data_IF_942336384199
#
_entry.id   IF_942336384199
#
_cell.length_a   1.000
_cell.length_b   1.000
_cell.length_c   1.000
_cell.angle_alpha   90.00
_cell.angle_beta   90.00
_cell.angle_gamma   90.00
#
_symmetry.space_group_name_H-M   'P 1'
#
loop_
_entity.id
_entity.type
_entity.pdbx_description
1 polymer ?
#
# COMPACT_ATOMS: atom_id res chain seq x y z
N UNK A 1 16.20 37.15 -68.18
CA UNK A 1 17.08 37.97 -67.02
C UNK A 1 17.81 37.24 -66.55
N UNK A 2 19.06 37.84 -67.08
CA UNK A 2 20.34 37.83 -65.73
C UNK A 2 20.72 36.76 -65.49
N UNK A 3 21.98 36.59 -65.95
CA UNK A 3 23.35 36.91 -65.52
C UNK A 3 24.56 35.69 -64.56
N UNK A 4 24.55 35.01 -64.94
CA UNK A 4 26.45 35.36 -65.42
C UNK A 4 27.44 34.66 -63.75
N UNK A 5 28.62 34.50 -64.50
CA UNK A 5 29.87 34.18 -63.59
C UNK A 5 29.53 33.82 -62.26
N UNK A 6 30.27 32.80 -62.31
CA UNK A 6 31.57 32.20 -61.56
C UNK A 6 32.02 31.69 -60.84
N UNK A 7 32.65 31.85 -59.80
CA UNK A 7 34.24 31.95 -60.37
C UNK A 7 35.08 30.68 -58.84
N UNK A 8 36.06 30.11 -58.67
CA UNK A 8 37.66 29.69 -58.56
C UNK A 8 36.96 29.03 -56.66
N UNK A 9 37.58 28.01 -56.42
CA UNK A 9 38.98 27.82 -55.85
C UNK A 9 39.31 27.89 -54.48
N UNK A 10 39.90 27.45 -53.70
CA UNK A 10 40.88 27.08 -53.15
C UNK A 10 40.85 25.95 -51.58
N UNK A 11 42.04 25.11 -51.40
CA UNK A 11 42.42 24.09 -50.26
C UNK A 11 42.50 25.24 -48.88
N UNK A 12 42.58 24.61 -48.14
CA UNK A 12 43.21 24.23 -46.70
C UNK A 12 43.09 23.63 -45.90
N UNK A 13 44.03 22.21 -46.09
CA UNK A 13 44.96 21.81 -45.42
C UNK A 13 44.15 21.60 -43.89
N UNK A 14 45.06 20.07 -43.60
CA UNK A 14 45.02 19.16 -42.79
C UNK A 14 45.52 19.34 -41.57
N UNK A 15 44.81 19.46 -40.15
CA UNK A 15 45.68 18.82 -38.79
C UNK A 15 45.67 17.80 -38.52
N UNK A 16 47.13 17.40 -38.40
CA UNK A 16 47.72 16.15 -37.91
C UNK A 16 47.78 15.77 -36.32
N UNK A 17 47.56 14.40 -36.00
CA UNK A 17 47.49 13.92 -34.74
C UNK A 17 48.20 14.41 -33.09
N UNK A 18 47.49 13.75 -31.85
CA UNK A 18 48.17 13.72 -31.28
C UNK A 18 47.25 11.81 -30.43
N UNK A 19 48.07 10.86 -30.58
CA UNK A 19 48.23 9.86 -29.58
C UNK A 19 48.54 10.26 -28.56
N UNK A 20 48.28 9.48 -27.42
CA UNK A 20 48.45 7.89 -26.63
C UNK A 20 47.38 7.83 -25.59
N UNK A 21 47.22 6.70 -25.16
CA UNK A 21 46.49 5.79 -24.13
C UNK A 21 47.55 5.86 -22.75
N UNK A 22 46.74 6.18 -21.75
CA UNK A 22 47.34 5.67 -20.26
C UNK A 22 46.27 5.17 -19.69
N UNK A 23 46.57 4.11 -18.72
CA UNK A 23 45.66 3.12 -18.14
C UNK A 23 45.51 3.67 -16.42
N UNK A 24 44.46 3.36 -16.59
CA UNK A 24 44.42 3.26 -14.54
C UNK A 24 43.64 2.28 -13.79
N UNK A 25 44.27 1.19 -13.68
CA UNK A 25 43.63 -0.23 -13.09
C UNK A 25 43.26 0.40 -11.73
N UNK A 26 41.83 0.01 -11.16
CA UNK A 26 41.50 -0.60 -10.23
C UNK A 26 40.86 0.36 -8.86
N UNK A 27 39.78 -0.03 -8.41
CA UNK A 27 39.22 0.47 -7.23
C UNK A 27 39.39 -0.55 -6.50
N UNK A 28 39.73 -1.12 -5.03
CA UNK A 28 39.32 -1.78 -3.99
C UNK A 28 38.07 -1.22 -3.33
N UNK A 29 36.88 -2.13 -3.52
CA UNK A 29 36.44 -2.44 -1.99
C UNK A 29 36.91 -2.93 -1.32
N UNK A 30 36.60 -3.20 0.44
CA UNK A 30 35.19 -2.97 0.95
C UNK A 30 35.07 -2.70 2.45
N UNK A 31 34.37 -2.66 2.70
CA UNK A 31 33.63 -2.74 4.44
C UNK A 31 32.17 -2.68 4.40
N UNK A 32 32.20 -4.03 5.16
CA UNK A 32 30.87 -4.26 5.04
C UNK A 32 30.34 -3.43 6.23
N UNK A 33 29.21 -3.15 5.88
CA UNK A 33 27.80 -3.21 7.26
C UNK A 33 26.75 -3.85 6.28
N UNK A 34 26.20 -4.90 7.24
CA UNK A 34 25.37 -5.67 7.36
C UNK A 34 23.57 -4.26 7.65
N UNK A 35 22.52 -4.16 7.35
CA UNK A 35 21.16 -3.57 7.52
C UNK A 35 20.76 -4.78 8.34
N UNK A 36 21.32 -4.62 9.73
CA UNK A 36 20.15 -5.31 10.36
C UNK A 36 18.86 -4.44 11.09
N UNK A 37 17.93 -5.49 10.89
CA UNK A 37 16.15 -4.71 10.93
C UNK A 37 16.19 -4.67 12.72
N UNK A 38 16.33 -3.73 12.86
CA UNK A 38 16.10 -3.07 14.47
C UNK A 38 14.93 -2.36 14.85
N UNK A 39 13.92 -2.97 14.81
CA UNK A 39 12.07 -2.49 15.35
C UNK A 39 13.32 -1.73 16.26
N UNK A 40 12.18 -0.52 16.73
CA UNK A 40 11.98 0.31 17.88
C UNK A 40 10.58 0.68 17.54
N UNK A 41 9.17 0.19 17.51
CA UNK A 41 8.09 0.86 18.34
C UNK A 41 8.63 0.62 19.52
N UNK A 42 8.45 1.92 20.64
CA UNK A 42 8.39 2.40 21.85
C UNK A 42 8.84 3.45 21.83
N UNK A 43 7.75 4.37 22.27
CA UNK A 43 7.71 5.83 22.85
C UNK A 43 6.63 5.39 24.18
N UNK A 44 7.73 5.02 25.43
CA UNK A 44 7.57 5.57 26.50
C UNK A 44 6.17 5.98 26.78
N UNK A 45 5.68 4.81 27.81
CA UNK A 45 4.44 4.72 28.38
C UNK A 45 5.05 5.36 30.18
N UNK A 46 4.76 6.56 30.84
CA UNK A 46 5.85 6.86 31.91
C UNK A 46 4.71 6.12 33.13
N UNK A 47 6.53 5.02 33.48
CA UNK A 47 5.32 5.25 34.85
C UNK A 47 5.60 5.61 36.21
N UNK A 48 4.84 5.73 36.45
CA UNK A 48 4.45 7.48 37.67
C UNK A 48 4.04 6.70 38.75
N UNK A 49 4.67 6.27 39.68
CA UNK A 49 4.34 5.73 40.66
C UNK A 49 3.45 6.64 41.71
N UNK A 50 3.14 5.84 42.59
CA UNK A 50 2.13 6.38 43.55
C UNK A 50 3.06 6.53 44.21
N UNK A 51 1.57 7.77 44.77
CA UNK A 51 1.76 8.45 46.65
C UNK A 51 0.24 8.77 46.30
N UNK A 52 -0.24 8.51 47.62
CA UNK A 52 -1.25 8.52 47.93
C UNK A 52 -1.22 9.63 48.94
N UNK A 53 -2.68 10.24 49.27
CA UNK A 53 -2.83 10.77 50.48
C UNK A 53 -4.20 11.88 49.95
N UNK A 54 -5.93 11.76 50.27
CA UNK A 54 -6.56 12.27 51.57
C UNK A 54 -6.93 13.98 51.03
N UNK A 55 -8.12 14.28 50.45
CA UNK A 55 -9.35 13.99 51.31
C UNK A 55 -11.03 14.57 50.20
N UNK A 56 -12.24 14.45 50.76
CA UNK A 56 -13.41 14.57 50.74
C UNK A 56 -13.99 15.03 49.44
N UNK A 57 -15.80 15.03 50.03
CA UNK A 57 -16.55 15.27 49.01
C UNK A 57 -17.21 14.17 47.80
N UNK A 58 -18.52 14.21 48.07
CA UNK A 58 -19.41 13.21 47.37
C UNK A 58 -19.88 13.62 46.26
N UNK A 59 -19.86 12.60 44.93
CA UNK A 59 -20.42 13.01 44.03
C UNK A 59 -20.37 11.67 42.94
N UNK A 60 -21.74 11.03 43.57
CA UNK A 60 -21.95 9.84 42.60
C UNK A 60 -22.30 10.17 41.33
N UNK A 61 -21.55 10.32 40.04
CA UNK A 61 -22.21 9.71 38.86
C UNK A 61 -21.23 9.32 37.60
N UNK A 62 -21.40 8.25 37.43
CA UNK A 62 -20.52 7.14 36.09
C UNK A 62 -19.27 7.47 35.92
N UNK A 63 -18.66 6.40 36.60
CA UNK A 63 -17.32 5.77 35.90
C UNK A 63 -17.72 5.40 34.37
N UNK A 64 -16.78 5.46 33.74
CA UNK A 64 -17.20 5.11 32.07
C UNK A 64 -17.32 3.49 31.93
N UNK A 65 -18.52 3.31 31.78
CA UNK A 65 -18.50 1.64 32.03
C UNK A 65 -17.49 0.62 31.25
N UNK A 66 -17.15 -0.08 31.31
CA UNK A 66 -16.05 -1.60 30.99
C UNK A 66 -16.29 -1.52 29.53
N UNK A 67 -14.93 -0.91 28.65
CA UNK A 67 -15.15 -1.64 27.50
C UNK A 67 -15.68 -2.93 27.15
N UNK A 68 -16.92 -2.54 26.36
CA UNK A 68 -17.76 -4.26 26.18
C UNK A 68 -16.99 -4.56 25.20
N UNK A 69 -16.61 -5.70 25.59
CA UNK A 69 -16.24 -6.88 24.85
C UNK A 69 -16.30 -7.40 23.43
N UNK A 70 -16.33 -8.07 22.63
CA UNK A 70 -16.16 -8.01 21.56
C UNK A 70 -17.56 -8.90 21.57
N UNK A 71 -18.70 -8.44 21.00
CA UNK A 71 -19.82 -8.64 20.69
C UNK A 71 -19.88 -9.77 19.53
N UNK A 72 -20.99 -10.72 19.24
CA UNK A 72 -21.33 -11.92 18.08
C UNK A 72 -22.44 -10.77 17.14
N UNK A 73 -22.10 -10.67 15.66
CA UNK A 73 -22.70 -10.10 15.06
C UNK A 73 -23.10 -11.20 13.87
N UNK A 74 -24.13 -10.25 13.00
CA UNK A 74 -24.77 -11.49 11.57
C UNK A 74 -24.03 -11.44 10.61
N UNK A 75 -22.92 -12.00 9.65
CA UNK A 75 -22.94 -12.20 8.78
C UNK A 75 -23.78 -11.83 7.64
N UNK A 76 -24.15 -10.77 7.43
CA UNK A 76 -25.41 -9.55 6.56
C UNK A 76 -24.49 -8.73 5.98
N UNK A 77 -24.56 -7.76 5.38
CA UNK A 77 -24.43 -6.34 4.92
C UNK A 77 -24.68 -5.25 6.17
N UNK A 78 -23.94 -4.54 6.94
CA UNK A 78 -24.04 -4.03 7.75
C UNK A 78 -24.67 -2.43 7.01
N UNK A 79 -26.33 -1.75 7.20
CA UNK A 79 -26.83 -1.03 7.35
C UNK A 79 -25.91 0.25 7.53
N UNK A 80 -26.07 0.05 8.83
CA UNK A 80 -25.37 1.23 9.77
C UNK A 80 -23.78 1.75 9.03
N UNK A 81 -23.58 2.87 8.45
CA UNK A 81 -22.48 3.35 7.83
C UNK A 81 -21.23 3.47 8.41
N UNK A 82 -21.27 3.94 9.69
CA UNK A 82 -20.52 4.41 10.52
C UNK A 82 -20.04 2.83 11.37
N UNK A 83 -20.63 2.23 11.34
CA UNK A 83 -20.23 0.64 11.86
C UNK A 83 -19.89 0.03 11.02
N UNK A 84 -20.19 0.36 9.69
CA UNK A 84 -19.78 -0.64 8.39
C UNK A 84 -18.22 -0.15 8.38
N UNK A 85 -18.25 1.09 8.57
CA UNK A 85 -16.73 1.90 8.16
C UNK A 85 -15.99 1.00 9.01
N UNK A 86 -16.20 1.39 10.41
CA UNK A 86 -15.17 1.03 11.54
C UNK A 86 -15.19 -0.55 11.25
N UNK A 87 -15.98 -1.49 10.91
CA UNK A 87 -15.71 -2.95 10.52
C UNK A 87 -15.04 -3.33 9.43
N UNK A 88 -15.08 -2.03 8.60
CA UNK A 88 -14.47 -2.70 7.49
C UNK A 88 -12.68 -2.03 7.40
N UNK A 89 -12.44 -1.44 8.41
CA UNK A 89 -10.88 -1.21 8.75
C UNK A 89 -10.83 -1.54 9.62
N UNK A 90 -10.94 -2.09 10.55
CA UNK A 90 -10.50 -3.48 11.71
C UNK A 90 -10.71 -4.72 11.15
N UNK A 91 -11.41 -5.53 9.86
CA UNK A 91 -11.36 -6.65 9.23
C UNK A 91 -9.94 -6.75 8.45
N UNK A 92 -10.48 -5.61 7.73
CA UNK A 92 -9.26 -5.42 6.87
C UNK A 92 -7.84 -5.39 7.14
N UNK A 93 -7.65 -4.31 8.38
CA UNK A 93 -6.31 -4.49 9.09
C UNK A 93 -6.18 -6.11 9.54
N UNK A 94 -7.12 -6.62 10.15
CA UNK A 94 -6.98 -8.34 10.67
C UNK A 94 -6.61 -9.39 9.44
N UNK A 95 -7.58 -9.50 8.23
CA UNK A 95 -7.49 -9.97 7.52
C UNK A 95 -5.63 -9.78 6.82
N UNK A 96 -5.61 -8.67 6.48
CA UNK A 96 -3.98 -8.00 5.88
C UNK A 96 -3.11 -9.21 6.54
N UNK A 97 -3.22 -8.85 7.88
CA UNK A 97 -1.72 -9.50 8.95
C UNK A 97 -2.23 -10.74 9.21
N UNK A 98 -2.97 -11.63 8.59
CA UNK A 98 -3.34 -13.14 8.01
C UNK A 98 -2.99 -13.54 6.96
N UNK A 99 -2.70 -13.19 6.36
CA UNK A 99 -2.50 -13.30 4.97
C UNK A 99 -1.12 -12.49 4.90
N UNK A 100 -0.38 -12.13 5.37
CA UNK A 100 1.29 -11.94 5.52
C UNK A 100 1.38 -12.88 6.58
N UNK A 101 0.88 -13.61 7.66
CA UNK A 101 1.32 -14.45 8.91
C UNK A 101 1.29 -15.59 7.73
N UNK A 102 0.22 -15.98 7.33
CA UNK A 102 0.34 -17.60 5.93
C UNK A 102 1.13 -17.49 5.00
N UNK A 103 1.64 -16.62 4.57
CA UNK A 103 2.98 -16.27 3.80
C UNK A 103 4.20 -16.49 4.16
N UNK A 104 4.28 -15.69 5.14
CA UNK A 104 5.71 -15.81 6.38
C UNK A 104 5.65 -17.80 7.02
N UNK A 105 4.85 -18.03 7.36
CA UNK A 105 4.62 -19.33 7.64
C UNK A 105 4.57 -20.59 7.25
N UNK A 106 4.45 -20.38 5.89
CA UNK A 106 3.92 -21.82 4.71
C UNK A 106 5.14 -21.46 3.47
N UNK A 107 6.09 -19.74 3.32
CA UNK A 107 5.93 -19.73 1.96
C UNK A 107 5.28 -19.81 0.94
N UNK A 108 4.05 -19.77 1.26
CA UNK A 108 3.42 -19.95 -0.02
C UNK A 108 2.92 -18.50 -0.61
N UNK A 109 2.36 -18.23 -2.24
CA UNK A 109 2.20 -17.11 -3.07
C UNK A 109 1.26 -17.25 -2.40
N UNK A 110 0.75 -15.81 -2.33
CA UNK A 110 -0.67 -15.07 -1.31
C UNK A 110 -0.82 -13.60 -2.18
N UNK A 111 -2.09 -13.82 -2.74
CA UNK A 111 -2.70 -12.48 -2.83
C UNK A 111 -4.31 -12.08 -2.33
N UNK A 112 -3.94 -10.75 -1.71
CA UNK A 112 -5.25 -10.24 -1.44
C UNK A 112 -5.61 -9.00 -1.36
N UNK A 113 -6.87 -8.70 -2.17
CA UNK A 113 -7.07 -7.45 -2.96
C UNK A 113 -8.28 -6.81 -1.98
N UNK A 114 -8.81 -5.76 -1.90
CA UNK A 114 -9.73 -5.42 -0.89
C UNK A 114 -10.27 -4.19 -1.52
N UNK A 115 -11.40 -3.73 -2.20
CA UNK A 115 -11.76 -2.10 -2.37
C UNK A 115 -13.06 -1.92 -1.48
N UNK A 116 -12.29 -0.66 -0.99
CA UNK A 116 -13.73 0.37 -0.32
C UNK A 116 -14.78 0.59 -0.62
N UNK A 117 -15.66 1.62 -0.58
CA UNK A 117 -17.19 1.48 -1.05
C UNK A 117 -16.59 2.83 -1.64
N UNK A 118 -15.23 3.50 -1.43
CA UNK A 118 -14.76 4.84 -1.93
C UNK A 118 -14.09 4.76 -3.28
N UNK A 119 -13.98 3.43 -3.12
CA UNK A 119 -12.96 2.68 -4.66
C UNK A 119 -12.03 2.97 -4.41
N UNK A 120 -10.93 2.74 -2.98
CA UNK A 120 -9.23 2.21 -2.61
C UNK A 120 -8.83 1.00 -2.81
N UNK A 121 -8.38 0.67 -3.57
CA UNK A 121 -7.83 -0.79 -3.45
C UNK A 121 -6.54 -1.20 -2.92
N UNK A 122 -7.04 -2.00 -1.66
CA UNK A 122 -5.99 -1.88 -0.89
C UNK A 122 -5.71 -3.54 -1.03
N UNK A 123 -3.95 -3.74 -0.87
CA UNK A 123 -3.36 -5.32 -1.26
C UNK A 123 -2.80 -5.61 -0.75
N UNK A 124 -2.40 -6.92 -0.50
CA UNK A 124 -1.12 -7.92 0.14
C UNK A 124 -1.00 -8.72 -0.80
N UNK A 125 0.15 -8.72 -1.32
CA UNK A 125 1.04 -9.73 -2.46
C UNK A 125 2.10 -10.44 -1.77
N UNK A 126 2.62 -11.58 -2.33
CA UNK A 126 3.96 -12.32 -2.28
C UNK A 126 4.17 -11.52 -3.52
N UNK A 127 5.90 -12.03 -3.42
CA UNK A 127 6.77 -11.71 -4.90
C UNK A 127 6.52 -11.62 -5.91
N UNK A 128 6.13 -12.95 -6.14
CA UNK A 128 5.76 -13.98 -7.52
C UNK A 128 4.55 -12.55 -7.72
N UNK A 129 3.58 -13.01 -7.14
CA UNK A 129 2.40 -12.39 -7.56
C UNK A 129 1.69 -10.51 -7.69
N UNK A 130 3.30 -9.69 -6.63
CA UNK A 130 2.99 -8.54 -6.80
C UNK A 130 3.32 -8.04 -8.39
N UNK A 131 3.81 -8.75 -9.72
CA UNK A 131 3.14 -8.14 -11.36
C UNK A 131 2.02 -7.50 -11.20
N UNK A 132 0.85 -8.82 -10.68
CA UNK A 132 -0.39 -8.25 -11.10
C UNK A 132 -1.26 -7.51 -10.11
N UNK A 133 -0.62 -6.71 -9.34
CA UNK A 133 -0.77 -5.50 -9.08
C UNK A 133 -0.28 -4.12 -9.09
N UNK A 134 1.27 -4.34 -9.94
CA UNK A 134 1.88 -3.50 -10.04
C UNK A 134 2.16 -3.07 -11.93
N UNK A 135 2.18 -3.43 -12.53
CA UNK A 135 2.05 -3.65 -13.80
C UNK A 135 1.10 -3.26 -14.35
N UNK A 136 0.94 -2.59 -15.55
CA UNK A 136 0.17 -1.93 -16.61
C UNK A 136 -0.88 -2.97 -16.65
N UNK A 137 -0.50 -4.19 -17.30
CA UNK A 137 -1.34 -5.17 -17.70
C UNK A 137 -2.78 -6.26 -16.71
N UNK A 138 -1.74 -6.38 -15.09
CA UNK A 138 -2.94 -6.59 -14.16
C UNK A 138 -3.60 -5.54 -13.57
N UNK A 139 -2.81 -3.78 -13.70
CA UNK A 139 -3.67 -2.90 -13.06
C UNK A 139 -5.28 -3.09 -14.16
N UNK A 140 -4.63 -2.89 -15.29
CA UNK A 140 -5.88 -2.69 -16.45
C UNK A 140 -7.05 -4.26 -15.95
N UNK A 141 -6.99 -5.01 -15.41
CA UNK A 141 -7.52 -6.31 -15.69
C UNK A 141 -8.47 -6.22 -14.46
N UNK A 142 -8.18 -5.26 -13.39
CA UNK A 142 -8.66 -5.26 -11.97
C UNK A 142 -9.38 -4.29 -12.19
N UNK A 143 -9.12 -3.33 -13.43
CA UNK A 143 -10.28 -1.82 -13.31
C UNK A 143 -11.00 -2.32 -14.44
N UNK A 144 -10.83 -3.38 -15.25
CA UNK A 144 -11.94 -3.57 -15.99
C UNK A 144 -13.10 -4.16 -15.26
N UNK A 145 -12.20 -5.33 -14.32
CA UNK A 145 -13.31 -6.14 -13.42
C UNK A 145 -14.20 -5.14 -12.64
N UNK A 146 -13.70 -3.99 -11.69
CA UNK A 146 -14.34 -2.93 -11.03
C UNK A 146 -15.56 -2.31 -11.47
N UNK A 147 -14.83 -1.55 -13.16
CA UNK A 147 -16.08 -1.13 -13.85
C UNK A 147 -17.08 -1.36 -14.55
N UNK A 148 -16.97 -3.23 -14.11
CA UNK A 148 -18.04 -4.13 -14.44
C UNK A 148 -19.77 -3.23 -14.34
N UNK A 149 -20.80 -3.52 -14.98
CA UNK A 149 -21.77 -3.04 -13.97
C UNK A 149 -22.32 -3.77 -13.17
N UNK A 150 -22.75 -4.10 -12.03
CA UNK A 150 -23.50 -4.90 -10.86
C UNK A 150 -24.32 -5.17 -11.75
N UNK A 151 -24.37 -6.81 -11.79
CA UNK A 151 -25.38 -7.27 -12.03
C UNK A 151 -26.34 -7.70 -10.87
N UNK A 152 -27.08 -6.25 -9.84
CA UNK A 152 -28.24 -7.29 -8.34
C UNK A 152 -29.34 -6.56 -9.39
N UNK A 153 -30.05 -7.82 -9.79
CA UNK A 153 -30.94 -8.17 -10.06
C UNK A 153 -32.27 -8.53 -8.51
N UNK A 154 -32.41 -7.51 -8.40
CA UNK A 154 -33.44 -7.56 -7.21
C UNK A 154 -34.75 -8.09 -7.48
N UNK A 155 -34.86 -9.27 -7.76
CA UNK A 155 -36.13 -10.49 -7.58
C UNK A 155 -36.91 -9.91 -6.73
N UNK A 156 -37.40 -8.93 -6.54
CA UNK A 156 -38.52 -9.01 -5.61
C UNK A 156 -40.09 -9.17 -6.37
N UNK A 157 -40.54 -10.50 -5.13
CA UNK A 157 -41.12 -11.07 -5.28
C UNK A 157 -42.59 -10.24 -5.14
N UNK A 158 -43.11 -10.01 -5.88
CA UNK A 158 -44.56 -9.21 -5.43
C UNK A 158 -45.66 -10.29 -4.99
N UNK A 159 -46.05 -11.39 -4.44
CA UNK A 159 -47.01 -12.21 -4.59
C UNK A 159 -48.31 -10.92 -3.55
N UNK A 160 -49.37 -11.01 -4.41
CA UNK A 160 -50.49 -10.63 -3.71
C UNK A 160 -51.45 -11.60 -3.45
N UNK A 161 -51.89 -11.03 -2.26
CA UNK A 161 -52.60 -12.14 -1.29
C UNK A 161 -53.90 -12.19 -1.78
N UNK A 162 -55.07 -13.04 -1.99
CA UNK A 162 -56.00 -13.47 -2.42
C UNK A 162 -57.13 -12.52 -2.37
#
# INVERSE_FOLDING_TARGET
MQSATGYYTTAQHPQQYMVQPTTRQQIPMPSHQQPHPQQQLNQVIMDNGQDLDEDDDDDDDKKPSRRSGRRKIKIEYIEDKTRRHITFSKRKAGIMKKAYELSTLTGTQVLLLVVSETGLVYTFTTPKLQPLVTKPEGKNLIQSCLNAPDNTMVENGNQQPS
#
